data_IF_409427466149
#
_entry.id   IF_409427466149
#
_cell.length_a   1.000
_cell.length_b   1.000
_cell.length_c   1.000
_cell.angle_alpha   90.00
_cell.angle_beta   90.00
_cell.angle_gamma   90.00
#
_symmetry.space_group_name_H-M   'P 1'
#
loop_
_entity.id
_entity.type
_entity.pdbx_description
1 polymer ?
#
# COMPACT_ATOMS: atom_id res chain seq x y z
N UNK A 1 -60.13 56.57 20.17
CA UNK A 1 -58.41 56.72 18.82
C UNK A 1 -58.84 55.52 18.36
N UNK A 2 -58.68 55.42 16.84
CA UNK A 2 -59.01 54.15 15.99
C UNK A 2 -59.06 54.23 14.84
N UNK A 3 -57.76 54.78 14.02
CA UNK A 3 -57.46 55.53 12.59
C UNK A 3 -56.63 55.08 12.36
N UNK A 4 -55.45 55.11 12.75
CA UNK A 4 -54.01 55.03 12.89
C UNK A 4 -53.56 53.72 12.39
N UNK A 5 -53.76 52.85 12.46
CA UNK A 5 -52.62 51.37 12.32
C UNK A 5 -53.31 50.60 11.23
N UNK A 6 -54.11 50.74 10.37
CA UNK A 6 -54.64 50.37 9.18
C UNK A 6 -53.47 50.20 8.20
N UNK A 7 -52.21 51.20 8.17
CA UNK A 7 -51.83 51.85 7.33
C UNK A 7 -50.49 51.09 6.92
N UNK A 8 -49.92 50.91 8.22
CA UNK A 8 -48.46 50.33 8.66
C UNK A 8 -48.87 48.66 8.17
N UNK A 9 -49.80 47.63 8.36
CA UNK A 9 -49.81 46.19 8.30
C UNK A 9 -50.06 46.03 6.14
N UNK A 10 -49.98 47.14 5.37
CA UNK A 10 -50.70 46.73 4.11
C UNK A 10 -49.21 46.78 3.65
N UNK A 11 -48.26 47.63 4.26
CA UNK A 11 -47.10 47.85 3.37
C UNK A 11 -46.10 46.63 3.95
N UNK A 12 -46.20 46.37 5.03
CA UNK A 12 -45.70 44.86 6.25
C UNK A 12 -45.78 43.60 5.08
N UNK A 13 -47.19 44.18 4.32
CA UNK A 13 -47.63 42.55 3.53
C UNK A 13 -47.00 42.43 1.94
N UNK A 14 -47.05 43.33 1.47
CA UNK A 14 -46.19 43.79 0.07
C UNK A 14 -44.80 43.94 -0.22
N UNK A 15 -43.76 44.11 0.74
CA UNK A 15 -42.45 44.05 0.79
C UNK A 15 -42.41 42.32 1.05
N UNK A 16 -42.80 41.48 1.61
CA UNK A 16 -42.87 39.91 2.15
C UNK A 16 -43.46 39.15 0.95
N UNK A 17 -44.04 39.52 -0.16
CA UNK A 17 -44.39 38.83 -1.19
C UNK A 17 -43.03 39.24 -2.24
N UNK A 18 -42.58 40.05 -2.45
CA UNK A 18 -41.59 40.72 -3.54
C UNK A 18 -40.45 39.78 -2.61
N UNK A 19 -40.12 39.73 -1.40
CA UNK A 19 -38.70 38.74 -0.82
C UNK A 19 -38.69 37.77 -0.72
N UNK A 20 -39.68 36.79 -0.76
CA UNK A 20 -40.22 35.62 -1.88
C UNK A 20 -40.27 35.33 -3.21
N UNK A 21 -40.53 35.75 -3.97
CA UNK A 21 -40.45 35.84 -5.40
C UNK A 21 -39.03 35.69 -5.56
N UNK A 22 -38.41 37.23 -4.89
CA UNK A 22 -36.75 37.32 -5.65
C UNK A 22 -35.63 36.10 -4.62
N UNK A 23 -36.86 35.14 -3.83
CA UNK A 23 -35.91 34.11 -3.51
C UNK A 23 -35.85 33.05 -3.88
N UNK A 24 -37.16 32.97 -4.62
CA UNK A 24 -37.98 32.06 -5.20
C UNK A 24 -37.11 31.51 -6.57
N UNK A 25 -36.97 32.65 -7.45
CA UNK A 25 -36.33 33.17 -8.85
C UNK A 25 -34.89 32.75 -9.14
N UNK A 26 -33.85 33.31 -7.54
CA UNK A 26 -32.62 33.04 -7.20
C UNK A 26 -32.42 31.15 -6.72
N UNK A 27 -33.67 30.48 -6.92
CA UNK A 27 -33.11 29.41 -5.88
C UNK A 27 -33.93 28.58 -7.07
N UNK A 28 -34.34 28.63 -8.44
CA UNK A 28 -34.55 28.68 -9.71
C UNK A 28 -33.16 28.53 -10.72
N UNK A 29 -33.24 29.60 -11.01
CA UNK A 29 -31.37 29.97 -11.25
C UNK A 29 -30.51 29.36 -10.84
N UNK A 30 -30.07 29.14 -9.67
CA UNK A 30 -29.00 27.99 -8.95
C UNK A 30 -29.74 26.76 -9.26
N UNK A 31 -30.79 25.89 -9.21
CA UNK A 31 -31.31 24.32 -10.00
C UNK A 31 -30.84 24.84 -11.23
N UNK A 32 -30.90 25.67 -11.95
CA UNK A 32 -30.73 25.77 -13.81
C UNK A 32 -29.25 25.55 -13.87
N UNK A 33 -28.40 26.50 -13.36
CA UNK A 33 -27.19 26.65 -13.54
C UNK A 33 -26.41 25.25 -12.95
N UNK A 34 -26.81 24.42 -11.55
CA UNK A 34 -26.67 23.25 -11.31
C UNK A 34 -26.86 22.39 -12.20
N UNK A 35 -28.45 22.17 -13.21
CA UNK A 35 -28.69 21.14 -14.06
C UNK A 35 -27.24 21.57 -15.53
N UNK A 36 -26.85 22.61 -16.07
CA UNK A 36 -25.77 23.15 -16.77
C UNK A 36 -24.98 22.80 -16.66
N UNK A 37 -23.96 22.61 -15.44
CA UNK A 37 -23.02 22.41 -15.01
C UNK A 37 -22.84 20.64 -14.99
N UNK A 38 -23.70 19.87 -14.50
CA UNK A 38 -24.16 18.71 -14.81
C UNK A 38 -24.41 18.09 -16.19
N UNK A 39 -24.80 18.43 -16.79
CA UNK A 39 -25.14 18.53 -18.05
C UNK A 39 -23.65 18.63 -19.33
N UNK A 40 -22.89 19.88 -19.03
CA UNK A 40 -21.76 19.94 -19.40
C UNK A 40 -20.54 19.04 -19.06
N UNK A 41 -20.78 18.04 -17.62
CA UNK A 41 -19.92 17.28 -16.76
C UNK A 41 -20.08 15.58 -17.59
N UNK A 42 -21.98 15.72 -18.15
CA UNK A 42 -22.38 14.27 -18.82
C UNK A 42 -21.20 14.26 -20.21
N UNK A 43 -21.45 15.04 -20.80
CA UNK A 43 -20.77 15.44 -22.02
C UNK A 43 -18.78 15.44 -21.89
N UNK A 44 -18.58 14.94 -21.28
CA UNK A 44 -17.12 15.09 -20.53
C UNK A 44 -16.59 13.65 -20.67
N UNK A 45 -17.64 12.78 -20.59
CA UNK A 45 -17.56 11.26 -20.45
C UNK A 45 -17.81 10.48 -22.06
N UNK A 46 -18.34 11.15 -23.12
CA UNK A 46 -18.71 10.60 -24.67
C UNK A 46 -17.68 11.80 -25.19
N UNK A 47 -16.24 11.55 -25.05
CA UNK A 47 -15.59 12.20 -25.66
C UNK A 47 -15.63 12.05 -27.24
N UNK A 48 -15.71 12.55 -28.03
CA UNK A 48 -15.65 12.84 -29.53
C UNK A 48 -13.95 12.55 -30.27
N UNK A 49 -14.85 11.60 -31.18
CA UNK A 49 -13.23 10.50 -31.42
C UNK A 49 -12.23 11.38 -31.57
N UNK A 50 -10.60 11.26 -31.41
CA UNK A 50 -9.87 11.92 -31.30
C UNK A 50 -9.48 11.94 -32.59
N UNK A 51 -9.28 13.22 -33.30
CA UNK A 51 -8.23 13.62 -34.68
C UNK A 51 -7.16 12.73 -34.72
N UNK A 52 -7.07 11.87 -36.08
CA UNK A 52 -5.94 11.30 -36.57
C UNK A 52 -4.47 11.83 -36.59
N UNK A 53 -3.78 11.12 -35.51
CA UNK A 53 -2.69 11.62 -35.50
C UNK A 53 -2.04 12.45 -36.39
N UNK A 54 -0.94 13.48 -36.76
CA UNK A 54 -0.54 13.80 -37.63
C UNK A 54 0.78 12.64 -38.00
N UNK A 55 0.80 11.82 -39.04
CA UNK A 55 1.73 11.39 -39.79
C UNK A 55 3.06 11.42 -39.89
N UNK A 56 3.78 11.20 -38.41
CA UNK A 56 5.74 11.38 -38.49
C UNK A 56 6.33 11.36 -39.65
N UNK A 57 6.69 12.53 -40.31
CA UNK A 57 7.67 12.59 -41.81
C UNK A 57 8.77 11.45 -41.77
N UNK A 58 8.17 10.18 -42.04
CA UNK A 58 9.57 9.18 -41.94
C UNK A 58 10.14 10.17 -43.43
N UNK A 59 11.35 10.50 -42.98
CA UNK A 59 12.52 10.53 -43.82
C UNK A 59 13.54 9.94 -44.10
N UNK A 60 13.27 9.02 -45.53
CA UNK A 60 13.98 7.97 -45.68
C UNK A 60 14.14 8.50 -48.09
N UNK A 61 15.31 8.46 -48.20
CA UNK A 61 15.44 8.43 -49.88
C UNK A 61 16.52 7.74 -49.94
N UNK A 62 17.26 7.51 -51.22
CA UNK A 62 16.72 6.14 -51.50
C UNK A 62 17.50 4.93 -52.04
N UNK A 63 17.41 4.01 -52.16
CA UNK A 63 17.97 3.36 -53.38
C UNK A 63 17.08 1.79 -53.24
N UNK A 64 17.50 1.40 -55.17
CA UNK A 64 16.47 0.35 -55.50
C UNK A 64 17.85 -0.60 -55.85
N UNK A 65 17.86 -1.87 -56.67
CA UNK A 65 16.63 -2.12 -57.46
C UNK A 65 16.57 -4.08 -57.15
N UNK A 66 15.60 -4.63 -57.66
CA UNK A 66 15.54 -6.29 -58.24
C UNK A 66 15.79 -7.23 -57.10
N UNK A 67 15.26 -8.46 -57.17
CA UNK A 67 14.48 -9.11 -58.45
C UNK A 67 13.21 -10.12 -57.91
N UNK A 68 12.00 -10.65 -58.93
CA UNK A 68 11.34 -11.34 -58.38
C UNK A 68 11.52 -13.09 -57.92
N UNK A 69 10.48 -13.91 -57.48
CA UNK A 69 9.12 -14.39 -57.76
C UNK A 69 8.59 -14.83 -56.61
N UNK A 70 7.06 -14.81 -56.41
CA UNK A 70 6.54 -15.56 -56.51
C UNK A 70 6.10 -17.55 -56.45
N UNK A 71 5.01 -17.72 -56.08
CA UNK A 71 4.54 -18.97 -55.91
C UNK A 71 4.78 -19.93 -54.55
N UNK A 72 4.39 -20.93 -54.83
CA UNK A 72 2.59 -21.23 -53.95
C UNK A 72 2.60 -22.68 -53.62
N UNK A 73 1.85 -22.95 -52.26
CA UNK A 73 0.88 -23.87 -52.17
C UNK A 73 1.36 -25.33 -51.32
N UNK A 74 0.41 -25.53 -50.30
CA UNK A 74 0.06 -26.54 -49.97
C UNK A 74 0.78 -27.92 -49.05
N UNK A 75 -0.07 -28.24 -48.15
CA UNK A 75 -0.41 -29.84 -47.30
C UNK A 75 0.88 -30.65 -46.75
N UNK A 76 0.64 -31.56 -46.00
CA UNK A 76 -0.25 -31.85 -44.96
C UNK A 76 0.16 -33.24 -43.97
N UNK A 77 -0.22 -33.29 -43.01
CA UNK A 77 -0.92 -34.61 -41.77
C UNK A 77 0.08 -35.20 -41.89
N UNK A 78 0.58 -35.26 -40.38
CA UNK A 78 0.83 -36.84 -39.89
C UNK A 78 0.34 -37.04 -38.67
N UNK A 79 0.36 -38.35 -38.42
CA UNK A 79 -0.56 -38.92 -36.89
C UNK A 79 0.08 -40.42 -36.49
N UNK A 80 0.41 -40.67 -34.94
CA UNK A 80 0.13 -42.00 -34.51
C UNK A 80 1.42 -43.39 -35.15
N UNK A 81 1.42 -44.03 -34.49
CA UNK A 81 1.41 -44.31 -32.42
C UNK A 81 2.66 -45.35 -32.51
N UNK A 82 2.43 -45.37 -30.88
CA UNK A 82 3.76 -46.35 -30.47
C UNK A 82 3.88 -48.00 -30.10
N UNK A 83 4.87 -48.51 -29.80
CA UNK A 83 5.34 -49.95 -29.35
C UNK A 83 6.09 -50.35 -28.41
N UNK A 84 6.57 -51.07 -27.99
CA UNK A 84 7.97 -51.08 -26.85
C UNK A 84 7.62 -52.81 -26.07
N UNK A 85 8.29 -53.46 -25.60
CA UNK A 85 9.82 -52.83 -24.79
C UNK A 85 10.86 -54.01 -25.56
N UNK A 86 11.55 -54.66 -24.54
CA UNK A 86 12.45 -54.72 -23.35
C UNK A 86 13.60 -54.52 -23.67
N UNK A 87 14.92 -55.38 -23.02
CA UNK A 87 14.97 -56.24 -21.71
C UNK A 87 16.24 -55.97 -20.70
N UNK A 88 16.33 -56.11 -19.72
CA UNK A 88 17.65 -56.94 -18.96
C UNK A 88 18.00 -55.91 -18.29
N UNK A 89 18.94 -56.79 -16.96
CA UNK A 89 19.97 -55.71 -15.80
C UNK A 89 21.23 -56.21 -15.70
N UNK A 90 21.41 -56.15 -14.83
CA UNK A 90 22.55 -54.88 -14.34
C UNK A 90 24.10 -55.16 -14.44
N UNK A 91 24.90 -54.28 -13.04
CA UNK A 91 24.54 -52.98 -11.89
C UNK A 91 25.96 -51.92 -11.79
N UNK A 92 26.18 -50.71 -11.53
CA UNK A 92 27.09 -50.55 -10.79
C UNK A 92 26.42 -48.81 -10.82
N UNK A 93 26.80 -48.42 -9.04
CA UNK A 93 27.32 -47.17 -8.97
C UNK A 93 28.67 -47.67 -7.83
N UNK A 94 29.77 -46.37 -7.44
CA UNK A 94 28.96 -45.32 -6.96
C UNK A 94 29.52 -43.90 -7.34
N UNK A 95 29.25 -42.55 -6.67
CA UNK A 95 29.82 -40.90 -6.40
C UNK A 95 30.19 -40.06 -7.31
N UNK A 96 30.04 -39.18 -6.59
CA UNK A 96 30.59 -37.77 -6.86
C UNK A 96 30.28 -37.04 -8.17
N UNK A 97 30.20 -35.97 -8.99
CA UNK A 97 30.05 -34.85 -8.00
C UNK A 97 28.57 -33.65 -8.57
N UNK A 98 28.36 -32.73 -7.27
CA UNK A 98 27.56 -31.40 -7.69
C UNK A 98 28.37 -30.21 -7.90
N UNK A 99 28.32 -29.93 -9.39
CA UNK A 99 29.23 -28.45 -9.52
C UNK A 99 28.30 -27.26 -9.08
N UNK A 100 28.68 -26.03 -8.61
CA UNK A 100 28.28 -25.13 -8.37
C UNK A 100 28.09 -24.07 -9.48
N UNK A 101 26.52 -23.64 -9.51
CA UNK A 101 26.27 -22.59 -10.02
C UNK A 101 26.09 -21.41 -9.38
N UNK A 102 26.72 -20.74 -9.18
CA UNK A 102 26.68 -19.65 -8.24
C UNK A 102 26.01 -18.17 -8.89
N UNK A 103 24.85 -18.09 -8.77
CA UNK A 103 24.02 -16.65 -9.05
C UNK A 103 23.94 -15.86 -7.93
N UNK A 104 24.15 -14.14 -8.27
CA UNK A 104 24.49 -13.22 -7.23
C UNK A 104 23.46 -12.16 -7.00
N UNK A 105 23.20 -12.50 -6.03
CA UNK A 105 21.74 -11.43 -5.80
C UNK A 105 22.18 -10.03 -5.08
N UNK A 106 22.50 -9.04 -5.94
CA UNK A 106 22.80 -7.59 -5.61
C UNK A 106 22.05 -7.02 -5.08
N UNK A 107 21.73 -6.84 -4.21
CA UNK A 107 20.74 -6.24 -3.66
C UNK A 107 20.58 -5.17 -3.40
N UNK A 108 20.01 -4.65 -3.91
CA UNK A 108 19.52 -3.21 -4.13
C UNK A 108 17.99 -2.42 -3.70
N UNK A 109 17.54 -3.54 -2.63
CA UNK A 109 15.65 -3.55 -2.08
C UNK A 109 15.79 -1.99 -1.42
N UNK A 110 16.06 -1.00 -1.76
CA UNK A 110 15.50 0.01 -1.30
C UNK A 110 14.24 -0.22 -1.07
N UNK A 111 13.10 -0.78 -0.26
CA UNK A 111 12.02 -0.48 -0.52
C UNK A 111 11.43 -0.07 0.99
N UNK A 112 11.47 1.41 1.04
CA UNK A 112 10.66 1.89 2.05
C UNK A 112 9.32 2.53 1.68
N UNK A 113 8.54 1.64 1.73
CA UNK A 113 7.43 1.73 2.13
C UNK A 113 6.74 1.57 3.30
N UNK A 114 6.71 3.02 4.12
CA UNK A 114 6.15 3.54 4.53
C UNK A 114 5.01 3.46 4.20
N UNK A 115 4.04 2.27 4.32
CA UNK A 115 2.60 2.21 4.00
C UNK A 115 2.44 2.16 5.86
N UNK A 116 1.95 3.52 6.04
CA UNK A 116 1.56 3.83 7.54
C UNK A 116 0.26 3.13 7.15
N UNK A 117 0.38 1.85 8.27
CA UNK A 117 0.04 0.82 8.82
C UNK A 117 -1.38 2.34 9.85
N UNK A 118 -2.37 2.08 9.57
CA UNK A 118 -3.28 2.33 10.75
C UNK A 118 -3.02 1.82 11.44
N UNK A 119 -2.74 2.09 13.22
CA UNK A 119 -2.43 1.51 13.78
C UNK A 119 -3.98 0.96 14.21
N UNK A 120 -4.80 -0.21 13.90
CA UNK A 120 -5.94 -0.50 13.72
C UNK A 120 -5.84 -1.54 14.87
N UNK A 121 -6.33 -0.96 15.89
CA UNK A 121 -6.00 -1.26 17.39
C UNK A 121 -6.86 -2.79 17.53
N UNK A 122 -6.09 -3.70 17.54
CA UNK A 122 -6.01 -5.20 17.44
C UNK A 122 -7.57 -5.47 17.73
N UNK A 123 -8.26 -6.31 16.34
CA UNK A 123 -9.98 -6.73 16.57
C UNK A 123 -10.21 -6.96 17.82
N UNK A 124 -11.09 -6.16 18.72
CA UNK A 124 -11.39 -6.62 20.18
C UNK A 124 -12.74 -7.60 19.32
N UNK A 125 -12.68 -8.29 18.99
CA UNK A 125 -13.78 -9.62 19.19
C UNK A 125 -14.04 -9.53 20.46
N UNK A 126 -15.66 -10.31 20.17
CA UNK A 126 -16.55 -10.52 21.19
C UNK A 126 -15.86 -11.30 22.08
N UNK A 127 -16.15 -11.64 23.40
CA UNK A 127 -14.74 -12.15 24.78
C UNK A 127 -14.74 -13.40 24.48
N UNK A 128 -14.36 -14.48 23.74
CA UNK A 128 -13.85 -15.41 24.11
C UNK A 128 -12.19 -15.10 24.20
N UNK A 129 -11.99 -14.77 25.84
CA UNK A 129 -11.10 -13.93 26.42
C UNK A 129 -9.49 -14.71 26.24
N UNK A 130 -9.27 -13.16 25.39
CA UNK A 130 -7.67 -13.36 24.82
C UNK A 130 -6.11 -13.44 26.09
N UNK A 131 -7.02 -13.04 26.84
CA UNK A 131 -6.19 -11.41 27.87
C UNK A 131 -6.47 -12.40 29.73
N UNK A 132 -5.69 -13.61 29.54
CA UNK A 132 -5.14 -13.47 30.98
C UNK A 132 -3.28 -13.68 31.05
N UNK A 133 -2.65 -14.51 30.10
CA UNK A 133 -0.84 -14.31 29.97
C UNK A 133 -0.15 -13.56 29.99
N UNK A 134 -1.07 -12.01 29.84
CA UNK A 134 -0.64 -10.92 29.74
C UNK A 134 0.00 -10.16 30.74
N UNK A 135 -1.17 -10.31 32.24
CA UNK A 135 -1.27 -9.33 33.39
C UNK A 135 -0.29 -10.31 34.48
N UNK A 136 0.07 -11.41 33.92
CA UNK A 136 1.03 -12.06 35.33
C UNK A 136 2.61 -11.96 35.39
N UNK A 137 3.21 -11.29 34.29
CA UNK A 137 4.35 -11.82 33.99
C UNK A 137 4.70 -9.97 35.11
N UNK A 138 6.27 -10.14 35.34
CA UNK A 138 6.68 -9.73 37.03
C UNK A 138 7.49 -8.36 35.55
N UNK A 139 7.48 -7.25 36.44
CA UNK A 139 8.43 -6.33 35.93
C UNK A 139 9.96 -6.83 35.83
N UNK A 140 10.74 -5.95 34.44
CA UNK A 140 12.03 -6.37 34.74
C UNK A 140 13.07 -5.90 35.88
N UNK A 141 13.84 -6.54 36.11
CA UNK A 141 15.08 -5.79 37.28
C UNK A 141 15.59 -4.83 36.59
N UNK A 142 16.35 -3.56 37.55
CA UNK A 142 16.88 -2.89 36.89
C UNK A 142 17.95 -3.40 36.05
N UNK A 143 18.30 -2.22 34.98
CA UNK A 143 19.45 -2.50 34.55
C UNK A 143 20.95 -2.69 35.02
N UNK A 144 21.99 -3.56 35.14
CA UNK A 144 23.01 -4.25 35.74
C UNK A 144 23.58 -2.75 35.67
N UNK A 145 24.47 -2.24 36.37
CA UNK A 145 25.25 -1.20 36.89
C UNK A 145 26.20 -0.90 35.51
N UNK A 146 26.62 -1.77 34.72
CA UNK A 146 27.95 -1.74 33.48
C UNK A 146 27.01 -1.68 32.53
N UNK A 147 25.75 -2.00 32.64
CA UNK A 147 24.53 -1.97 31.08
C UNK A 147 25.46 -0.98 30.06
N UNK A 148 25.60 -1.44 28.62
CA UNK A 148 25.76 -0.48 27.92
C UNK A 148 24.81 -0.34 26.70
N UNK A 149 24.55 0.91 26.72
CA UNK A 149 23.31 1.36 25.57
C UNK A 149 23.46 1.30 24.19
N UNK A 150 22.93 1.12 23.00
CA UNK A 150 23.31 1.22 21.69
C UNK A 150 23.13 3.01 21.18
N UNK A 151 24.47 3.19 20.83
CA UNK A 151 24.44 5.01 20.42
C UNK A 151 23.02 5.29 19.63
N UNK A 152 22.83 6.47 20.00
CA UNK A 152 22.08 7.06 19.33
C UNK A 152 22.34 7.21 17.72
N UNK A 153 21.56 6.81 16.83
CA UNK A 153 21.74 6.76 15.41
C UNK A 153 20.88 7.56 15.23
N UNK A 154 22.19 8.77 14.15
CA UNK A 154 21.44 10.07 13.55
C UNK A 154 20.22 9.97 12.69
N UNK A 155 20.56 9.01 11.64
CA UNK A 155 19.33 8.87 10.80
C UNK A 155 18.40 7.64 11.57
N UNK A 156 17.99 8.08 12.64
CA UNK A 156 16.68 8.21 13.42
C UNK A 156 15.02 7.43 11.97
N UNK A 157 14.68 6.26 11.90
CA UNK A 157 13.07 6.43 11.11
C UNK A 157 12.15 6.81 11.79
N UNK A 158 11.22 7.79 11.15
CA UNK A 158 10.36 8.84 11.63
C UNK A 158 9.44 7.60 12.39
N UNK A 159 9.59 6.43 11.96
CA UNK A 159 8.40 5.38 12.47
C UNK A 159 9.17 4.79 13.36
N UNK A 160 10.22 5.06 14.39
CA UNK A 160 11.03 4.54 15.17
C UNK A 160 10.45 4.30 16.66
N UNK A 161 9.02 4.73 16.98
CA UNK A 161 8.32 4.34 18.02
C UNK A 161 7.82 3.26 17.66
N UNK A 162 7.08 3.28 16.35
CA UNK A 162 6.56 1.21 16.46
C UNK A 162 7.65 0.19 16.36
N UNK A 163 8.82 0.42 15.83
CA UNK A 163 10.58 -0.75 15.75
C UNK A 163 9.98 -0.49 17.36
N UNK A 164 10.45 0.48 18.12
CA UNK A 164 11.29 0.40 19.89
C UNK A 164 9.58 -0.56 20.34
N UNK A 165 8.41 -0.28 19.78
CA UNK A 165 7.61 -1.36 20.05
C UNK A 165 7.56 -2.47 19.80
N UNK A 166 7.44 -2.95 18.60
CA UNK A 166 7.85 -4.15 17.94
C UNK A 166 8.78 -4.52 18.70
N UNK A 167 10.47 -4.15 19.35
CA UNK A 167 11.31 -4.82 19.85
C UNK A 167 10.82 -5.28 21.67
N UNK A 168 9.59 -4.37 22.20
CA UNK A 168 9.68 -4.75 23.36
C UNK A 168 8.15 -5.83 22.98
N UNK A 169 7.56 -5.80 22.22
CA UNK A 169 6.25 -7.18 22.18
C UNK A 169 7.53 -8.10 22.07
N UNK A 170 8.73 -8.01 21.10
CA UNK A 170 9.49 -9.27 20.73
C UNK A 170 10.31 -9.83 22.46
N UNK A 171 10.75 -8.72 23.23
CA UNK A 171 11.61 -9.31 24.40
C UNK A 171 10.89 -9.42 25.37
N UNK A 172 9.46 -8.92 25.32
CA UNK A 172 8.09 -9.21 26.35
C UNK A 172 7.67 -10.84 26.53
N UNK A 173 8.01 -10.88 25.26
CA UNK A 173 7.12 -12.64 24.14
C UNK A 173 8.44 -13.13 25.12
N UNK A 174 9.91 -12.88 24.55
CA UNK A 174 10.98 -14.23 24.97
C UNK A 174 11.53 -14.58 26.81
N UNK A 175 11.45 -13.01 27.10
CA UNK A 175 12.00 -12.85 28.26
C UNK A 175 11.03 -13.02 29.30
N UNK A 176 9.48 -13.07 28.93
CA UNK A 176 8.19 -13.25 29.70
C UNK A 176 8.51 -12.06 31.02
N UNK A 177 8.63 -11.16 30.29
CA UNK A 177 8.36 -9.83 31.10
C UNK A 177 7.99 -8.39 30.96
N UNK A 178 7.40 -7.34 31.37
CA UNK A 178 6.56 -6.46 31.22
C UNK A 178 7.29 -5.39 31.64
N UNK A 179 8.41 -4.91 30.45
CA UNK A 179 9.09 -3.91 30.38
C UNK A 179 7.89 -2.82 29.80
N UNK A 180 8.66 -1.22 30.72
CA UNK A 180 7.66 -0.40 30.49
C UNK A 180 7.83 0.43 29.34
N UNK A 181 6.83 1.34 29.08
CA UNK A 181 6.97 2.25 27.44
C UNK A 181 8.13 2.95 27.27
N UNK A 182 9.44 3.28 28.04
CA UNK A 182 10.54 3.99 27.99
C UNK A 182 11.49 2.98 27.91
N UNK A 183 11.55 1.57 28.00
CA UNK A 183 12.54 0.55 28.70
C UNK A 183 13.27 0.92 27.06
N UNK A 184 14.31 0.80 27.44
CA UNK A 184 15.71 0.66 26.32
C UNK A 184 16.78 -0.17 26.75
N UNK A 185 16.48 -1.22 25.78
CA UNK A 185 17.51 -2.43 26.08
C UNK A 185 18.74 -1.99 25.67
N UNK A 186 19.80 -2.64 26.37
CA UNK A 186 21.33 -2.84 26.75
C UNK A 186 21.88 -3.71 25.48
N UNK A 187 22.91 -3.25 24.88
CA UNK A 187 24.34 -4.26 24.33
C UNK A 187 23.69 -5.88 24.65
N UNK A 188 24.14 -6.00 25.92
CA UNK A 188 24.60 -7.62 26.96
C UNK A 188 22.90 -7.99 26.85
N UNK A 189 21.66 -6.85 27.08
CA UNK A 189 20.03 -7.65 26.58
C UNK A 189 19.92 -8.13 25.10
N UNK A 190 20.34 -7.60 23.87
CA UNK A 190 20.01 -8.17 22.80
C UNK A 190 21.57 -8.50 21.99
N UNK A 191 22.08 -9.01 22.82
CA UNK A 191 23.60 -9.65 22.03
C UNK A 191 22.90 -11.40 22.33
N UNK A 192 22.65 -12.08 23.49
CA UNK A 192 22.02 -13.21 23.37
C UNK A 192 20.62 -13.60 22.04
N UNK A 193 20.36 -12.85 21.45
CA UNK A 193 19.13 -12.82 20.66
C UNK A 193 19.52 -13.80 19.84
N UNK A 194 18.74 -15.12 19.61
CA UNK A 194 19.24 -16.30 18.72
C UNK A 194 17.97 -15.98 17.51
N UNK A 195 18.56 -16.92 16.28
CA UNK A 195 17.21 -16.94 15.38
C UNK A 195 16.16 -17.41 15.91
N UNK A 196 16.35 -18.47 17.05
CA UNK A 196 15.34 -20.00 17.12
C UNK A 196 14.11 -18.79 17.85
N UNK A 197 14.97 -17.97 18.81
CA UNK A 197 13.78 -17.16 19.23
C UNK A 197 13.23 -16.32 18.65
N UNK A 198 13.48 -15.64 17.69
CA UNK A 198 13.34 -15.03 16.40
C UNK A 198 11.89 -16.17 15.91
N UNK A 199 12.47 -17.04 15.15
CA UNK A 199 11.70 -17.75 14.49
C UNK A 199 10.15 -18.53 15.40
N UNK A 200 10.18 -18.35 17.14
CA UNK A 200 8.96 -19.09 17.21
C UNK A 200 8.22 -17.62 17.77
N UNK A 201 8.92 -16.56 17.99
CA UNK A 201 8.48 -15.26 17.99
C UNK A 201 6.93 -15.24 16.65
N UNK A 202 7.90 -15.57 15.53
CA UNK A 202 7.73 -14.94 14.45
C UNK A 202 6.15 -16.33 13.90
N UNK A 203 6.86 -17.40 13.61
CA UNK A 203 5.83 -18.44 14.16
C UNK A 203 4.19 -17.97 14.81
N UNK A 204 4.52 -17.81 16.35
CA UNK A 204 3.31 -17.37 16.98
C UNK A 204 2.69 -16.44 16.24
N UNK A 205 3.37 -15.12 16.22
CA UNK A 205 2.47 -14.20 15.47
C UNK A 205 1.73 -14.45 14.11
N UNK A 206 1.94 -16.11 13.47
CA UNK A 206 1.31 -16.16 12.21
C UNK A 206 0.44 -17.07 12.57
N UNK A 207 1.06 -18.15 13.44
CA UNK A 207 0.07 -19.33 13.19
C UNK A 207 -0.76 -20.06 14.60
N UNK A 208 0.14 -18.92 15.66
CA UNK A 208 -0.48 -18.31 16.75
C UNK A 208 0.32 -20.15 18.07
N UNK A 209 1.39 -20.62 17.77
CA UNK A 209 2.11 -21.51 17.96
C UNK A 209 3.77 -21.39 17.63
N UNK A 210 4.69 -21.98 18.69
CA UNK A 210 5.98 -21.48 17.99
C UNK A 210 6.44 -22.56 17.33
N UNK A 211 5.92 -23.56 16.94
CA UNK A 211 6.78 -24.70 16.39
C UNK A 211 5.10 -25.18 14.93
N UNK A 212 5.29 -24.71 13.93
CA UNK A 212 4.69 -24.83 13.13
C UNK A 212 4.31 -26.54 11.88
N UNK A 213 3.77 -27.03 12.12
CA UNK A 213 3.85 -28.26 11.36
C UNK A 213 3.77 -27.98 9.54
N UNK A 214 4.08 -28.46 8.54
CA UNK A 214 3.88 -27.91 7.54
C UNK A 214 2.28 -27.96 7.36
N UNK A 215 1.53 -29.12 7.86
CA UNK A 215 0.21 -28.98 7.46
C UNK A 215 -0.75 -27.58 8.61
N UNK A 216 -0.11 -27.52 8.92
CA UNK A 216 -0.62 -25.88 9.67
C UNK A 216 -1.05 -24.57 8.83
N UNK A 217 -1.73 -23.96 9.11
CA UNK A 217 -1.98 -22.76 8.09
C UNK A 217 -1.87 -21.38 8.92
N UNK A 218 -1.68 -20.30 8.20
CA UNK A 218 -1.15 -18.58 8.98
C UNK A 218 -1.97 -18.40 9.06
N UNK A 219 -3.33 -18.58 9.96
CA UNK A 219 -4.52 -17.87 10.47
C UNK A 219 -4.33 -16.35 10.71
N UNK A 220 -3.30 -16.15 12.07
CA UNK A 220 -3.03 -14.68 12.57
C UNK A 220 -2.37 -13.86 12.26
N UNK A 221 -1.51 -14.04 11.50
CA UNK A 221 -0.61 -12.86 10.52
C UNK A 221 0.17 -13.00 9.49
N UNK A 222 0.07 -12.30 8.62
CA UNK A 222 0.49 -12.55 7.38
C UNK A 222 2.02 -12.04 6.92
N UNK A 223 2.31 -12.74 5.85
CA UNK A 223 3.88 -12.72 5.09
C UNK A 223 4.16 -11.10 5.40
N UNK A 224 3.44 -10.19 4.79
CA UNK A 224 3.73 -8.35 5.06
C UNK A 224 4.12 -7.82 6.58
N UNK A 225 3.05 -8.84 7.47
CA UNK A 225 2.97 -8.36 8.71
C UNK A 225 4.66 -8.85 9.29
N UNK A 226 5.20 -10.23 8.87
CA UNK A 226 6.33 -10.61 9.44
C UNK A 226 7.13 -9.91 8.69
N UNK A 227 7.31 -9.65 7.61
CA UNK A 227 8.48 -8.87 7.09
C UNK A 227 8.67 -7.78 7.66
N UNK A 228 7.60 -6.49 7.79
CA UNK A 228 7.37 -5.74 8.92
C UNK A 228 7.89 -5.76 10.46
N UNK A 229 7.75 -7.10 10.94
CA UNK A 229 8.31 -7.42 12.38
C UNK A 229 9.81 -7.30 12.10
N UNK A 230 10.38 -8.51 10.87
CA UNK A 230 12.21 -8.68 10.60
C UNK A 230 12.46 -7.45 10.06
N UNK A 231 12.44 -6.08 9.34
CA UNK A 231 12.56 -5.01 9.32
C UNK A 231 13.15 -4.34 10.79
N UNK A 232 11.32 -3.98 11.54
CA UNK A 232 11.68 -3.36 13.02
C UNK A 232 12.68 -4.00 13.66
N UNK A 233 12.85 -5.66 14.03
CA UNK A 233 13.65 -6.35 15.08
C UNK A 233 14.59 -5.65 14.01
N UNK A 234 15.36 -6.53 13.02
CA UNK A 234 16.39 -5.96 12.43
C UNK A 234 17.22 -4.87 12.91
N UNK A 235 16.25 -3.80 12.99
CA UNK A 235 17.38 -2.51 13.10
C UNK A 235 18.24 -2.53 14.45
N UNK A 236 17.61 -3.25 15.41
CA UNK A 236 17.95 -2.78 17.11
C UNK A 236 19.26 -4.54 17.11
N UNK A 237 19.51 -5.42 16.71
CA UNK A 237 20.34 -6.22 16.32
C UNK A 237 22.01 -5.51 16.15
N UNK A 238 22.85 -6.20 17.37
CA UNK A 238 23.70 -5.55 17.37
C UNK A 238 24.84 -5.23 15.87
N UNK A 239 25.08 -7.14 15.44
CA UNK A 239 25.88 -7.06 14.22
C UNK A 239 24.52 -7.04 12.93
N UNK A 240 23.76 -6.23 13.24
CA UNK A 240 22.85 -5.85 12.17
C UNK A 240 23.33 -6.35 10.58
N UNK A 241 24.90 -6.06 10.17
CA UNK A 241 24.70 -6.21 8.76
C UNK A 241 25.18 -7.66 8.30
N UNK A 242 26.22 -8.00 8.51
CA UNK A 242 25.86 -9.97 8.24
C UNK A 242 24.96 -10.04 8.29
N UNK A 243 24.63 -11.23 7.31
CA UNK A 243 23.73 -12.42 7.74
C UNK A 243 24.19 -13.13 8.72
N UNK A 244 23.20 -14.48 9.49
CA UNK A 244 23.79 -15.15 10.24
C UNK A 244 24.28 -15.78 10.24
N UNK A 245 25.41 -16.40 10.86
CA UNK A 245 25.97 -17.16 10.75
C UNK A 245 25.65 -18.60 11.83
N UNK A 246 25.32 -19.75 11.44
CA UNK A 246 25.27 -20.96 12.48
C UNK A 246 26.47 -21.51 12.65
N UNK A 247 27.88 -21.19 12.08
CA UNK A 247 28.95 -21.98 12.38
C UNK A 247 29.55 -21.08 13.89
N UNK A 248 29.43 -19.99 13.64
CA UNK A 248 30.00 -18.96 14.45
C UNK A 248 29.16 -18.52 15.47
N UNK A 249 27.79 -18.79 15.46
CA UNK A 249 26.69 -18.13 15.91
C UNK A 249 26.57 -16.47 16.19
N UNK A 250 27.30 -16.33 15.07
CA UNK A 250 27.07 -14.43 15.13
C UNK A 250 26.76 -13.90 13.54
N UNK A 251 26.69 -12.48 13.70
CA UNK A 251 25.85 -11.74 12.43
C UNK A 251 24.10 -11.48 12.82
N UNK A 252 23.45 -10.98 12.31
CA UNK A 252 22.23 -10.79 12.38
C UNK A 252 21.15 -12.39 12.26
N UNK A 253 20.50 -12.09 13.92
CA UNK A 253 19.86 -13.50 14.04
C UNK A 253 18.43 -13.18 12.85
N UNK A 254 17.92 -11.95 12.85
CA UNK A 254 16.42 -11.85 11.75
C UNK A 254 16.72 -11.78 10.34
N UNK A 255 18.10 -12.66 10.22
CA UNK A 255 18.68 -12.47 8.34
C UNK A 255 19.01 -13.86 8.51
N UNK A 256 18.93 -14.77 9.46
CA UNK A 256 18.67 -16.76 9.09
C UNK A 256 18.09 -17.27 7.98
N UNK A 257 18.48 -18.21 7.70
CA UNK A 257 17.90 -18.89 6.43
C UNK A 257 16.17 -19.46 7.14
N UNK A 258 16.09 -20.33 8.34
CA UNK A 258 14.94 -20.20 8.71
C UNK A 258 13.89 -19.40 9.75
N UNK A 259 14.03 -18.26 9.17
CA UNK A 259 13.17 -17.06 9.36
C UNK A 259 12.90 -16.41 7.58
N UNK A 260 14.12 -16.92 6.90
CA UNK A 260 13.01 -16.30 5.96
C UNK A 260 12.69 -17.60 4.92
N UNK A 261 12.72 -18.65 5.63
CA UNK A 261 11.51 -19.79 5.13
C UNK A 261 10.75 -20.08 6.17
N UNK A 262 10.73 -19.10 6.91
CA UNK A 262 9.27 -19.40 7.79
C UNK A 262 8.11 -17.96 6.66
N UNK A 263 8.69 -17.12 6.01
CA UNK A 263 7.78 -15.58 5.43
C UNK A 263 8.01 -16.61 4.28
N UNK A 264 8.38 -17.20 3.57
CA UNK A 264 8.51 -17.90 2.30
C UNK A 264 7.49 -19.37 2.46
N UNK A 265 7.71 -19.49 3.27
CA UNK A 265 5.90 -20.90 3.83
C UNK A 265 4.85 -20.03 4.01
N UNK A 266 4.74 -19.00 4.72
CA UNK A 266 3.63 -18.03 5.10
C UNK A 266 3.12 -17.24 3.62
N UNK A 267 3.87 -17.31 2.80
CA UNK A 267 3.28 -16.32 1.34
C UNK A 267 3.07 -17.47 0.32
N UNK A 268 3.51 -18.73 0.42
CA UNK A 268 3.30 -19.85 0.02
C UNK A 268 1.69 -20.29 0.34
N UNK A 269 1.40 -20.48 1.70
CA UNK A 269 0.24 -20.80 2.39
C UNK A 269 -0.76 -19.61 1.72
N UNK A 270 -0.87 -18.15 1.78
CA UNK A 270 -1.00 -17.38 1.26
C UNK A 270 -1.50 -17.26 0.25
N UNK A 271 -1.24 -17.38 -0.47
CA UNK A 271 -1.28 -17.83 -2.55
C UNK A 271 -1.91 -19.11 -2.66
N UNK A 272 -2.01 -19.89 -1.56
CA UNK A 272 -3.18 -21.25 -1.71
C UNK A 272 -4.36 -20.54 -1.60
N UNK A 273 -4.86 -19.56 -0.50
CA UNK A 273 -5.76 -19.09 0.19
C UNK A 273 -5.39 -20.39 1.25
N UNK A 274 -4.75 -20.39 2.04
CA UNK A 274 -4.54 -21.17 3.23
C UNK A 274 -4.13 -20.43 4.07
N UNK A 275 -3.27 -19.09 4.02
CA UNK A 275 -3.26 -17.73 4.68
C UNK A 275 -4.27 -17.07 5.33
N UNK A 276 -4.29 -16.46 6.43
CA UNK A 276 -5.04 -15.53 6.80
C UNK A 276 -5.91 -14.53 5.75
N UNK A 277 -7.48 -14.34 5.95
CA UNK A 277 -7.82 -13.94 4.45
C UNK A 277 -7.57 -12.15 3.95
N UNK A 278 -6.91 -11.60 2.95
CA UNK A 278 -6.52 -10.58 3.22
C UNK A 278 -7.73 -9.56 3.19
N UNK A 279 -7.24 -8.31 4.51
CA UNK A 279 -8.38 -7.43 4.39
C UNK A 279 -8.02 -5.99 3.77
N UNK A 280 -7.22 -6.22 2.20
CA UNK A 280 -6.81 -5.38 1.36
C UNK A 280 -8.54 -4.72 0.35
N UNK A 281 -8.67 -3.85 0.82
CA UNK A 281 -9.85 -3.28 -0.18
C UNK A 281 -9.42 -3.19 -1.26
N UNK A 282 -10.65 -3.79 -2.29
CA UNK A 282 -10.36 -4.03 -3.78
C UNK A 282 -10.50 -2.14 -4.33
N UNK A 283 -10.36 -1.82 -5.30
CA UNK A 283 -10.49 -0.79 -6.29
C UNK A 283 -12.15 -0.68 -6.22
N UNK A 284 -12.49 0.81 -6.02
CA UNK A 284 -14.13 0.48 -6.55
C UNK A 284 -14.56 0.23 -7.85
N UNK A 285 -15.61 -0.38 -7.90
CA UNK A 285 -16.43 -0.16 -9.54
C UNK A 285 -16.41 1.14 -10.14
N UNK A 286 -16.95 1.66 -11.14
CA UNK A 286 -17.52 3.04 -11.82
C UNK A 286 -18.67 3.17 -11.30
N UNK A 287 -19.75 1.86 -11.18
CA UNK A 287 -21.06 2.12 -10.82
C UNK A 287 -20.68 2.45 -9.18
N UNK A 288 -20.04 1.90 -8.53
CA UNK A 288 -19.98 2.31 -7.05
C UNK A 288 -19.02 4.05 -6.81
N UNK A 289 -18.11 4.16 -7.26
CA UNK A 289 -17.62 5.30 -7.54
C UNK A 289 -18.09 6.45 -7.54
N UNK A 290 -19.26 6.65 -8.60
CA UNK A 290 -20.16 7.42 -9.37
C UNK A 290 -21.66 7.69 -8.28
N UNK A 291 -22.10 6.47 -7.78
CA UNK A 291 -22.53 6.40 -6.03
C UNK A 291 -22.36 7.19 -5.30
N UNK A 292 -21.01 7.05 -5.20
CA UNK A 292 -20.30 7.44 -3.80
C UNK A 292 -20.82 9.43 -4.00
N UNK A 293 -20.14 9.78 -5.69
CA UNK A 293 -20.01 11.07 -5.32
C UNK A 293 -21.50 11.93 -6.00
N UNK A 294 -22.34 11.07 -6.55
CA UNK A 294 -23.57 11.51 -6.29
C UNK A 294 -24.40 11.49 -5.15
N UNK A 295 -24.63 10.53 -4.33
CA UNK A 295 -24.94 11.07 -2.51
C UNK A 295 -24.29 11.79 -2.25
N UNK A 296 -22.91 12.06 -2.38
CA UNK A 296 -22.00 13.31 -1.65
C UNK A 296 -22.98 14.43 -2.34
N UNK A 297 -23.52 14.59 -3.47
CA UNK A 297 -23.44 16.25 -4.43
C UNK A 297 -25.23 15.94 -3.93
N UNK A 298 -25.56 15.12 -3.57
CA UNK A 298 -27.23 15.00 -3.19
C UNK A 298 -27.77 15.13 -1.99
N UNK A 299 -27.19 14.79 -1.00
CA UNK A 299 -27.44 15.47 0.15
C UNK A 299 -27.43 16.62 0.66
N UNK A 300 -28.41 16.80 1.02
CA UNK A 300 -28.99 18.62 1.40
C UNK A 300 -28.57 19.22 2.49
N UNK A 301 -28.19 18.34 3.67
CA UNK A 301 -28.08 18.44 4.95
C UNK A 301 -26.48 18.71 5.43
N UNK A 302 -25.74 17.94 3.97
CA UNK A 302 -23.96 17.92 4.11
C UNK A 302 -23.29 19.33 4.52
N UNK A 303 -22.44 19.10 5.43
CA UNK A 303 -21.39 19.89 5.44
C UNK A 303 -20.67 20.57 4.35
N UNK A 304 -19.64 21.48 3.93
CA UNK A 304 -18.50 21.69 2.92
C UNK A 304 -17.64 20.44 2.80
N UNK A 305 -17.67 20.35 3.51
CA UNK A 305 -16.09 18.98 3.34
C UNK A 305 -16.95 18.05 2.75
N UNK A 306 -18.09 16.97 3.08
CA UNK A 306 -18.84 16.22 2.74
C UNK A 306 -19.52 16.34 1.52
N UNK A 307 -20.08 17.83 0.95
CA UNK A 307 -20.51 18.27 -0.40
C UNK A 307 -19.71 18.75 -0.94
N UNK A 308 -18.68 18.89 -0.84
CA UNK A 308 -17.62 19.70 -1.49
C UNK A 308 -15.72 19.15 -1.90
N UNK A 309 -15.28 18.98 -0.59
CA UNK A 309 -14.42 18.75 -0.33
C UNK A 309 -13.82 17.21 -0.90
N UNK A 310 -14.10 16.13 -0.08
CA UNK A 310 -14.08 14.85 -0.37
C UNK A 310 -14.78 14.08 -1.45
N UNK A 311 -15.88 14.49 -2.41
CA UNK A 311 -16.13 14.86 -3.59
C UNK A 311 -14.64 15.09 -4.57
N UNK A 312 -14.02 16.20 -4.24
CA UNK A 312 -13.04 17.03 -5.21
C UNK A 312 -12.07 16.18 -4.71
N UNK A 313 -11.84 15.66 -3.98
CA UNK A 313 -10.12 14.83 -3.31
C UNK A 313 -10.66 13.13 -3.98
N UNK A 314 -11.57 12.58 -4.11
CA UNK A 314 -11.87 11.18 -4.48
C UNK A 314 -11.54 11.82 -6.25
N UNK A 315 -12.00 12.67 -6.70
CA UNK A 315 -11.75 12.74 -8.44
C UNK A 315 -10.59 13.27 -8.76
N UNK A 316 -9.95 14.32 -7.43
CA UNK A 316 -8.61 14.47 -8.12
C UNK A 316 -7.87 13.19 -7.53
N UNK A 317 -7.51 12.50 -6.98
CA UNK A 317 -7.05 10.74 -6.44
C UNK A 317 -7.13 10.16 -7.52
N UNK A 318 -8.56 9.82 -7.97
CA UNK A 318 -9.32 9.14 -9.53
C UNK A 318 -8.17 9.40 -10.86
N UNK A 319 -8.44 10.79 -10.82
CA UNK A 319 -7.96 11.45 -12.42
C UNK A 319 -6.34 11.89 -12.41
N UNK A 320 -5.39 11.74 -11.06
CA UNK A 320 -4.36 11.99 -11.10
C UNK A 320 -3.31 10.40 -10.89
N UNK A 321 -4.39 9.71 -10.52
CA UNK A 321 -3.86 7.96 -9.63
C UNK A 321 -2.88 8.65 -8.64
N UNK A 322 -3.54 9.53 -7.62
CA UNK A 322 -2.74 10.21 -6.49
C UNK A 322 -2.57 9.94 -5.29
N UNK A 323 -2.31 9.73 -4.04
CA UNK A 323 -2.36 8.99 -2.78
C UNK A 323 -3.02 10.07 -2.14
N UNK A 324 -3.80 9.57 -1.31
CA UNK A 324 -4.37 10.56 -0.23
C UNK A 324 -3.59 12.03 0.56
N UNK A 325 -2.12 11.37 0.85
CA UNK A 325 -1.39 12.84 1.01
C UNK A 325 -0.77 13.31 -0.26
N UNK A 326 -0.83 13.19 -1.22
CA UNK A 326 -1.01 14.02 -2.17
C UNK A 326 -1.72 15.10 -2.35
N UNK A 327 -3.19 14.65 -2.51
CA UNK A 327 -4.11 15.07 -2.72
C UNK A 327 -4.31 16.21 -1.63
N UNK A 328 -4.28 15.43 -0.36
CA UNK A 328 -4.10 16.90 0.34
C UNK A 328 -3.30 17.82 0.50
N UNK A 329 -2.13 17.95 -0.15
CA UNK A 329 -1.20 19.05 -0.62
C UNK A 329 -1.07 19.74 -1.74
N UNK A 330 -2.53 19.72 -1.95
CA UNK A 330 -2.70 20.40 -3.46
C UNK A 330 -2.92 21.69 -3.03
N UNK A 331 -2.58 23.03 -3.16
CA UNK A 331 -3.03 24.65 -3.12
C UNK A 331 -3.40 24.58 -4.42
N UNK A 332 -4.14 25.70 -4.51
CA UNK A 332 -4.69 26.59 -5.51
C UNK A 332 -3.68 26.91 -6.42
N UNK A 333 -2.83 27.30 -5.55
CA UNK A 333 -1.37 27.95 -6.69
C UNK A 333 -0.31 26.29 -7.25
N UNK A 334 -1.16 25.32 -6.60
CA UNK A 334 -0.50 24.03 -8.13
C UNK A 334 -1.19 23.83 -9.19
N UNK A 335 -2.79 24.30 -9.08
CA UNK A 335 -3.39 24.06 -10.24
C UNK A 335 -3.17 25.37 -11.78
N UNK A 336 -2.87 24.80 -12.36
CA UNK A 336 -2.88 26.06 -13.60
C UNK A 336 -3.81 25.84 -14.58
N UNK A 337 -4.00 26.87 -15.69
CA UNK A 337 -4.85 26.42 -17.11
C UNK A 337 -4.20 25.68 -17.55
N UNK A 338 -4.33 24.92 -18.78
CA UNK A 338 -3.67 24.07 -19.68
C UNK A 338 -3.89 25.15 -20.70
N UNK A 339 -2.70 25.63 -21.27
CA UNK A 339 -2.41 26.34 -22.47
C UNK A 339 -2.95 25.22 -23.74
N UNK A 340 -2.83 24.39 -23.52
CA UNK A 340 -3.20 23.00 -25.20
C UNK A 340 -5.22 23.06 -24.81
N UNK A 341 -5.40 23.42 -24.13
CA UNK A 341 -6.69 22.74 -23.55
C UNK A 341 -7.21 23.55 -22.69
N UNK A 342 -8.43 24.41 -22.96
CA UNK A 342 -8.36 25.49 -22.42
C UNK A 342 -9.84 25.51 -21.41
N UNK A 343 -10.44 24.00 -21.11
CA UNK A 343 -11.24 23.18 -20.59
C UNK A 343 -10.54 22.79 -19.21
N UNK A 344 -9.32 22.30 -19.62
CA UNK A 344 -8.62 21.22 -18.03
C UNK A 344 -7.96 22.28 -17.23
N UNK A 345 -7.34 21.83 -16.23
CA UNK A 345 -6.63 22.02 -15.19
C UNK A 345 -5.40 21.34 -15.27
N UNK A 346 -3.56 21.87 -15.37
CA UNK A 346 -2.70 21.23 -15.37
C UNK A 346 -2.83 21.00 -13.68
N UNK A 347 -2.25 20.37 -13.51
CA UNK A 347 -1.78 20.20 -11.69
C UNK A 347 -0.27 19.39 -11.45
N UNK A 348 0.72 20.42 -11.07
CA UNK A 348 2.05 19.51 -10.80
C UNK A 348 1.71 19.08 -9.08
N UNK A 349 2.19 17.83 -9.35
CA UNK A 349 2.33 16.58 -8.73
C UNK A 349 3.08 17.10 -7.63
N UNK A 350 3.34 16.89 -6.00
CA UNK A 350 4.84 16.60 -5.43
C UNK A 350 5.60 15.56 -5.70
N UNK A 351 6.47 15.70 -5.43
CA UNK A 351 7.26 14.54 -5.23
C UNK A 351 6.70 12.89 -3.92
N UNK A 352 6.63 11.93 -4.71
CA UNK A 352 6.57 10.58 -4.22
C UNK A 352 7.56 10.49 -3.11
N UNK A 353 7.34 9.47 -2.55
CA UNK A 353 8.38 9.16 -1.42
C UNK A 353 9.67 8.08 -1.82
N UNK A 354 9.51 7.81 -3.67
CA UNK A 354 10.50 7.06 -4.51
C UNK A 354 11.09 7.66 -5.04
N UNK A 355 11.71 9.01 -5.35
CA UNK A 355 12.47 9.54 -6.04
C UNK A 355 14.27 8.95 -6.10
N UNK A 356 14.96 8.01 -6.90
CA UNK A 356 16.07 7.31 -6.34
C UNK A 356 17.42 8.34 -6.70
N UNK A 357 16.81 9.21 -7.54
CA UNK A 357 18.31 10.37 -8.08
C UNK A 357 17.66 12.00 -8.08
N UNK A 358 18.78 12.74 -7.95
CA UNK A 358 18.00 13.96 -8.68
C UNK A 358 17.93 14.28 -10.15
N UNK A 359 17.93 13.15 -10.68
CA UNK A 359 17.40 13.76 -12.18
C UNK A 359 15.91 13.12 -12.65
N UNK A 360 15.45 11.93 -11.38
CA UNK A 360 13.70 11.57 -11.31
C UNK A 360 12.77 12.55 -10.92
N UNK A 361 13.25 14.08 -11.02
CA UNK A 361 12.41 14.97 -11.20
C UNK A 361 11.29 15.07 -12.21
N UNK A 362 10.16 15.39 -11.66
CA UNK A 362 9.56 15.77 -13.10
C UNK A 362 9.40 17.17 -13.33
N UNK A 363 9.87 16.66 -15.05
CA UNK A 363 10.19 18.06 -15.57
C UNK A 363 9.49 19.19 -15.74
N UNK A 364 9.62 20.32 -15.17
CA UNK A 364 8.63 21.76 -15.76
C UNK A 364 8.73 21.62 -17.07
N UNK A 365 7.79 21.07 -17.83
CA UNK A 365 7.08 21.67 -18.75
C UNK A 365 6.40 23.11 -18.70
N UNK A 366 6.83 24.38 -19.05
CA UNK A 366 6.59 25.53 -19.23
C UNK A 366 4.88 25.96 -20.28
#
# INVERSE_FOLDING_TARGET
>A
MSRANTSINSRRRNNNSHNRSARSSRAAERQQLRRQVNDAFAGTFDAPNPPPLPRLRQNNTPNNPRTAAAARNTNNTESAAAQSPPTANPPSDPSEAEEEASDSESDASNSDDDAEDNDASLPVDPPQNPQNYEQQWPAPPPHPPNSRFPPVRVNRPKSYPSYASALRHFMRYTNKLNYPKDWVFSVEELSPITPEQVYAYMAFKAFGKEDPSPNDNPQRGMSNSLLSIKKKLSYFMVNRIPSWDPTHLTGNPTKSTQINDLIAFVKKKETRGQGKNSRTDRAFEHSEFKQVLDECHASIEADFDRKYRFPTMMKFMFHFIARGDDAAHVFKSSLVPSIQYPWLLTCKLRWSKNPRSRQDKPVVVH
#
